data_IF_376350479218
#
_entry.id   IF_376350479218
#
_cell.length_a   1.000
_cell.length_b   1.000
_cell.length_c   1.000
_cell.angle_alpha   90.00
_cell.angle_beta   90.00
_cell.angle_gamma   90.00
#
_symmetry.space_group_name_H-M   'P 1'
#
loop_
_entity.id
_entity.type
_entity.pdbx_description
1 polymer ?
#
# COMPACT_ATOMS: atom_id res chain seq x y z
N UNK A 1 -66.45 6.04 33.03
CA UNK A 1 -67.82 6.19 31.68
C UNK A 1 -67.27 5.11 30.61
N UNK A 2 -67.85 4.55 29.88
CA UNK A 2 -67.57 4.11 28.58
C UNK A 2 -66.23 2.95 28.32
N UNK A 3 -66.70 1.83 28.66
CA UNK A 3 -66.60 0.65 27.62
C UNK A 3 -66.77 1.05 26.20
N UNK A 4 -65.81 -0.32 25.70
CA UNK A 4 -66.08 -1.01 24.46
C UNK A 4 -64.88 -1.57 24.13
N UNK A 5 -64.46 -2.93 24.41
CA UNK A 5 -65.82 -4.23 23.96
C UNK A 5 -65.40 -4.75 22.36
N UNK A 6 -64.65 -5.82 22.75
CA UNK A 6 -64.63 -6.84 22.14
C UNK A 6 -63.66 -7.38 20.78
N UNK A 7 -63.19 -8.09 20.84
CA UNK A 7 -62.99 -9.38 19.35
C UNK A 7 -61.71 -10.31 18.91
N UNK A 8 -62.32 -11.64 19.38
CA UNK A 8 -61.95 -12.54 18.28
C UNK A 8 -61.17 -13.66 18.83
N UNK A 9 -61.45 -14.90 19.02
CA UNK A 9 -60.62 -16.46 19.55
C UNK A 9 -60.04 -16.70 17.68
N UNK A 10 -58.98 -17.50 18.10
CA UNK A 10 -58.63 -18.59 16.78
C UNK A 10 -57.97 -20.01 17.58
N UNK A 11 -58.82 -21.02 18.09
CA UNK A 11 -57.84 -21.88 18.39
C UNK A 11 -57.16 -22.65 16.96
N UNK A 12 -56.32 -22.90 17.07
CA UNK A 12 -55.27 -23.93 15.93
C UNK A 12 -54.16 -24.63 16.66
N UNK A 13 -55.33 -26.07 15.87
CA UNK A 13 -55.09 -27.62 16.85
C UNK A 13 -53.45 -27.75 16.41
N UNK A 14 -53.22 -28.62 17.41
CA UNK A 14 -51.91 -29.17 17.68
C UNK A 14 -51.66 -30.78 16.85
N UNK A 15 -50.88 -31.01 15.93
CA UNK A 15 -50.90 -32.35 15.78
C UNK A 15 -49.53 -33.13 16.31
N UNK A 16 -50.40 -34.34 16.27
CA UNK A 16 -49.20 -35.49 17.09
C UNK A 16 -48.25 -35.83 16.53
N UNK A 17 -46.85 -34.91 16.73
CA UNK A 17 -45.48 -35.62 15.92
C UNK A 17 -44.90 -36.85 16.46
N UNK A 18 -45.67 -37.99 15.82
CA UNK A 18 -44.68 -39.14 15.97
C UNK A 18 -42.84 -39.36 16.73
N UNK A 19 -42.35 -39.47 17.76
CA UNK A 19 -41.52 -39.43 17.67
C UNK A 19 -40.73 -40.66 17.18
N UNK A 20 -39.46 -40.57 16.45
CA UNK A 20 -38.68 -41.47 15.77
C UNK A 20 -38.04 -41.96 17.03
N UNK A 21 -36.95 -43.19 17.06
CA UNK A 21 -36.43 -43.25 17.98
C UNK A 21 -34.77 -42.73 17.43
N UNK A 22 -33.97 -43.46 18.82
CA UNK A 22 -32.88 -42.26 18.38
C UNK A 22 -31.54 -43.79 18.02
N UNK A 23 -31.26 -43.05 16.55
CA UNK A 23 -30.05 -43.64 15.86
C UNK A 23 -28.84 -43.10 16.17
N UNK A 24 -27.81 -44.57 16.82
CA UNK A 24 -27.12 -44.69 17.32
C UNK A 24 -26.14 -43.76 16.69
N UNK A 25 -24.95 -43.42 17.41
CA UNK A 25 -23.82 -42.27 16.52
C UNK A 25 -22.84 -42.89 15.71
N UNK A 26 -22.59 -42.63 14.57
CA UNK A 26 -21.78 -43.48 13.56
C UNK A 26 -20.41 -42.73 14.42
N UNK A 27 -19.87 -43.29 14.45
CA UNK A 27 -18.01 -42.92 14.86
C UNK A 27 -17.65 -42.32 13.61
N UNK A 28 -17.75 -40.75 13.41
CA UNK A 28 -16.61 -40.23 12.39
C UNK A 28 -15.03 -40.60 12.42
N UNK A 29 -14.89 -41.62 11.16
CA UNK A 29 -13.78 -41.87 11.63
C UNK A 29 -13.00 -40.89 10.80
N UNK A 30 -12.45 -39.81 11.58
CA UNK A 30 -11.61 -38.74 11.04
C UNK A 30 -10.58 -39.50 11.10
N UNK A 31 -10.27 -40.70 10.39
CA UNK A 31 -8.64 -41.18 10.68
C UNK A 31 -7.78 -40.14 9.60
N UNK A 32 -6.58 -39.63 10.38
CA UNK A 32 -5.33 -39.22 9.17
C UNK A 32 -5.38 -38.95 7.90
N UNK A 33 -5.67 -37.68 7.65
CA UNK A 33 -4.62 -36.86 6.79
C UNK A 33 -4.01 -36.11 7.08
N UNK A 34 -2.74 -37.23 7.03
CA UNK A 34 -1.27 -36.05 7.49
C UNK A 34 -1.01 -34.68 6.67
N UNK A 35 -1.11 -33.56 6.99
CA UNK A 35 0.00 -32.69 7.04
C UNK A 35 -0.09 -32.37 5.33
N UNK A 36 -0.76 -32.02 4.21
CA UNK A 36 -0.50 -31.28 3.53
C UNK A 36 -0.16 -29.63 4.14
N UNK A 37 0.36 -29.92 4.63
CA UNK A 37 1.65 -28.46 4.66
C UNK A 37 1.36 -27.53 3.40
N UNK A 38 0.63 -27.12 2.92
CA UNK A 38 0.50 -26.54 1.64
C UNK A 38 1.72 -25.56 1.30
N UNK A 39 2.57 -26.30 0.54
CA UNK A 39 3.59 -25.95 0.00
C UNK A 39 4.00 -24.09 -0.17
N UNK A 40 4.31 -23.57 0.84
CA UNK A 40 4.28 -22.13 1.38
C UNK A 40 5.53 -21.18 1.27
N UNK A 41 5.82 -20.10 1.38
CA UNK A 41 7.49 -19.56 0.97
C UNK A 41 7.11 -18.95 2.27
N UNK A 42 8.04 -18.48 3.12
CA UNK A 42 8.50 -17.76 3.95
C UNK A 42 8.57 -16.25 3.55
N UNK A 43 7.85 -15.43 4.33
CA UNK A 43 7.67 -14.07 3.63
C UNK A 43 8.81 -13.49 3.66
N UNK A 44 9.45 -13.53 4.24
CA UNK A 44 11.37 -12.55 3.90
C UNK A 44 11.76 -13.44 2.82
N UNK A 45 11.60 -15.09 2.08
CA UNK A 45 11.67 -14.83 1.15
C UNK A 45 11.15 -14.58 -0.27
N UNK A 46 10.41 -14.59 0.31
CA UNK A 46 8.98 -13.94 -1.19
C UNK A 46 9.37 -12.64 -1.24
N UNK A 47 9.97 -11.85 -0.29
CA UNK A 47 10.21 -10.75 -0.18
C UNK A 47 11.69 -9.99 -0.77
N UNK A 48 12.22 -11.20 -0.91
CA UNK A 48 13.44 -11.25 -1.49
C UNK A 48 14.09 -11.56 -2.78
N UNK A 49 13.09 -12.02 -3.38
CA UNK A 49 13.13 -12.32 -4.95
C UNK A 49 12.13 -11.43 -5.42
N UNK A 50 10.89 -11.08 -4.94
CA UNK A 50 9.48 -9.82 -5.62
C UNK A 50 9.53 -8.61 -4.96
N UNK A 51 9.04 -8.11 -5.90
CA UNK A 51 8.74 -6.72 -5.38
C UNK A 51 6.93 -6.45 -5.92
N UNK A 52 6.48 -6.41 -4.53
CA UNK A 52 5.13 -6.28 -4.45
C UNK A 52 4.38 -4.53 -5.03
N UNK A 53 3.10 -5.01 -5.73
CA UNK A 53 2.47 -3.91 -5.85
C UNK A 53 2.15 -3.34 -4.81
N UNK A 54 1.48 -2.11 -4.99
CA UNK A 54 0.53 -1.42 -3.56
C UNK A 54 -0.46 -2.20 -3.04
N UNK A 55 -1.81 -2.76 -4.13
CA UNK A 55 -2.53 -3.77 -3.85
C UNK A 55 -2.12 -4.92 -3.14
N UNK A 56 -1.02 -5.78 -3.42
CA UNK A 56 -0.54 -6.95 -3.32
C UNK A 56 0.05 -6.64 -2.17
N UNK A 57 0.89 -5.53 -1.49
CA UNK A 57 1.39 -5.32 -0.15
C UNK A 57 0.21 -5.23 1.23
N UNK A 58 -0.95 -4.56 0.60
CA UNK A 58 -2.14 -4.00 1.12
C UNK A 58 -2.72 -5.27 2.18
N UNK A 59 -2.98 -6.36 0.71
CA UNK A 59 -3.72 -7.32 0.73
C UNK A 59 -2.46 -8.52 2.08
N UNK A 60 -1.37 -8.88 1.98
CA UNK A 60 -0.94 -8.98 2.93
C UNK A 60 -0.65 -8.88 4.01
N UNK A 61 -0.54 -7.19 4.45
CA UNK A 61 -1.17 -6.47 5.53
C UNK A 61 -1.94 -7.11 6.26
N UNK A 62 -3.12 -6.85 5.24
CA UNK A 62 -4.74 -7.36 5.67
C UNK A 62 -4.21 -8.89 6.42
N UNK A 63 -4.32 -9.91 5.35
CA UNK A 63 -3.85 -11.08 6.35
C UNK A 63 -3.04 -10.62 7.80
N UNK A 64 -1.91 -10.28 7.77
CA UNK A 64 -0.91 -10.42 8.97
C UNK A 64 -1.60 -9.60 9.63
N UNK A 65 -2.25 -9.00 9.84
CA UNK A 65 -2.97 -7.97 10.83
C UNK A 65 -4.35 -8.90 11.37
N UNK A 66 -5.30 -9.46 10.19
CA UNK A 66 -6.12 -10.65 10.59
C UNK A 66 -5.45 -11.87 11.48
N UNK A 67 -4.73 -12.36 11.17
CA UNK A 67 -4.24 -13.33 11.90
C UNK A 67 -3.37 -13.10 13.18
N UNK A 68 -2.80 -11.88 13.47
CA UNK A 68 -2.37 -11.20 14.55
C UNK A 68 -3.84 -11.37 15.65
N UNK A 69 -5.21 -10.69 15.28
CA UNK A 69 -6.56 -10.52 15.63
C UNK A 69 -6.93 -11.88 16.10
N UNK A 70 -6.43 -12.64 15.35
CA UNK A 70 -7.41 -13.95 15.24
C UNK A 70 -6.21 -14.64 16.63
N UNK A 71 -4.98 -14.46 16.63
CA UNK A 71 -4.26 -15.29 17.92
C UNK A 71 -4.57 -14.71 19.15
N UNK A 72 -4.74 -13.47 19.22
CA UNK A 72 -4.98 -12.21 20.39
C UNK A 72 -6.73 -12.83 21.02
N UNK A 73 -7.71 -12.96 20.09
CA UNK A 73 -8.80 -13.23 20.81
C UNK A 73 -8.59 -14.66 21.25
N UNK A 74 -7.69 -15.84 20.62
CA UNK A 74 -8.04 -16.77 21.28
C UNK A 74 -7.54 -17.17 22.57
N UNK A 75 -6.24 -16.70 23.19
CA UNK A 75 -5.58 -17.13 24.48
C UNK A 75 -5.03 -15.16 24.91
N UNK A 76 -5.66 -15.21 26.22
CA UNK A 76 -4.62 -14.40 26.90
C UNK A 76 -3.33 -14.69 27.55
N UNK A 77 -2.77 -15.15 26.73
CA UNK A 77 -0.94 -15.31 26.28
C UNK A 77 -0.28 -14.76 25.46
N UNK A 78 0.87 -14.50 25.66
CA UNK A 78 1.44 -13.48 24.27
C UNK A 78 2.23 -14.50 23.46
N UNK A 79 1.80 -14.57 22.35
CA UNK A 79 1.96 -14.96 21.16
C UNK A 79 3.51 -14.39 20.72
N UNK A 80 3.89 -15.36 19.78
CA UNK A 80 5.20 -14.66 19.54
C UNK A 80 5.54 -15.35 18.06
N UNK A 81 6.02 -13.68 17.49
CA UNK A 81 5.98 -14.35 15.84
C UNK A 81 7.42 -14.22 15.72
N UNK A 82 7.92 -15.26 14.66
CA UNK A 82 9.52 -15.61 14.30
C UNK A 82 9.30 -15.28 13.10
N UNK A 83 10.00 -14.28 12.29
CA UNK A 83 10.36 -13.88 10.97
C UNK A 83 9.95 -15.28 10.05
N UNK A 84 10.40 -16.43 10.18
CA UNK A 84 9.82 -17.57 9.49
C UNK A 84 8.51 -18.27 9.91
N UNK A 85 8.25 -17.74 10.85
CA UNK A 85 6.69 -18.39 11.27
C UNK A 85 5.37 -17.80 10.07
N UNK A 86 5.99 -16.83 9.39
CA UNK A 86 5.39 -16.00 8.32
C UNK A 86 5.12 -16.50 7.50
N UNK A 87 4.07 -17.68 6.68
CA UNK A 87 4.13 -18.35 5.55
C UNK A 87 3.27 -17.46 4.20
N UNK A 88 3.32 -17.21 2.85
CA UNK A 88 2.43 -17.17 2.03
C UNK A 88 2.33 -18.62 1.40
N UNK A 89 1.04 -18.65 1.27
CA UNK A 89 0.60 -20.07 0.63
C UNK A 89 0.23 -19.75 -0.89
N UNK A 90 0.40 -20.76 -1.85
CA UNK A 90 0.19 -20.93 -3.22
C UNK A 90 -0.80 -20.32 -3.49
N UNK A 91 -2.11 -20.08 -2.85
CA UNK A 91 -3.04 -19.31 -3.21
C UNK A 91 -3.14 -17.70 -2.65
N UNK A 92 -1.98 -16.99 -2.17
CA UNK A 92 -1.75 -16.01 -2.08
C UNK A 92 -2.36 -15.76 -0.75
N UNK A 93 -2.45 -16.36 0.12
CA UNK A 93 -3.35 -16.42 1.63
C UNK A 93 -1.72 -16.29 2.36
N UNK A 94 -1.88 -15.05 3.74
CA UNK A 94 -0.31 -15.20 4.34
C UNK A 94 -1.04 -16.27 5.98
N UNK A 95 -0.73 -16.96 6.17
CA UNK A 95 -0.52 -17.55 7.60
C UNK A 95 0.33 -17.75 8.57
N UNK A 96 0.17 -17.08 9.69
CA UNK A 96 1.48 -17.56 11.17
C UNK A 96 1.50 -18.93 11.51
N UNK A 97 2.42 -19.71 11.56
CA UNK A 97 2.37 -21.11 11.44
C UNK A 97 3.42 -21.08 12.99
N UNK A 98 3.14 -22.09 14.36
CA UNK A 98 3.93 -22.36 15.00
C UNK A 98 4.39 -21.42 16.44
N UNK A 99 3.08 -20.96 16.72
CA UNK A 99 3.67 -20.12 18.16
C UNK A 99 3.83 -20.88 19.12
N UNK A 100 5.06 -20.44 18.96
CA UNK A 100 5.94 -21.06 20.46
C UNK A 100 6.49 -19.62 21.25
N UNK A 101 5.58 -20.05 22.91
CA UNK A 101 6.27 -18.73 23.35
C UNK A 101 7.57 -17.65 23.73
N UNK A 102 7.65 -16.62 23.79
CA UNK A 102 8.31 -15.21 24.33
C UNK A 102 8.93 -14.76 23.07
N UNK A 103 8.57 -13.65 22.78
CA UNK A 103 8.78 -11.96 22.80
C UNK A 103 7.63 -11.15 22.19
N UNK A 104 7.86 -9.86 22.79
CA UNK A 104 6.98 -8.75 22.52
C UNK A 104 6.37 -9.24 20.86
N UNK A 105 5.44 -9.13 20.60
CA UNK A 105 4.27 -9.02 19.21
C UNK A 105 4.80 -7.65 18.68
N UNK A 106 4.56 -6.76 19.16
CA UNK A 106 4.42 -5.55 18.52
C UNK A 106 5.76 -4.96 17.82
N UNK A 107 7.28 -5.45 18.45
CA UNK A 107 8.08 -5.24 17.25
C UNK A 107 7.93 -5.56 16.44
N UNK A 108 7.79 -7.46 16.49
CA UNK A 108 7.98 -8.54 15.41
C UNK A 108 6.92 -7.69 14.29
N UNK A 109 5.45 -7.69 14.62
CA UNK A 109 4.69 -6.87 13.41
C UNK A 109 5.26 -5.79 13.22
N UNK A 110 5.66 -5.07 13.39
CA UNK A 110 6.37 -3.63 13.57
C UNK A 110 7.34 -3.94 12.52
N UNK A 111 8.31 -4.65 12.35
CA UNK A 111 9.37 -5.03 11.79
C UNK A 111 8.89 -5.75 10.40
N UNK A 112 8.00 -6.82 10.30
CA UNK A 112 7.17 -7.70 8.99
C UNK A 112 6.53 -6.60 8.47
N UNK A 113 5.85 -5.59 8.87
CA UNK A 113 5.15 -4.63 8.09
C UNK A 113 5.93 -3.28 7.58
N UNK A 114 6.98 -3.13 7.76
CA UNK A 114 8.20 -2.38 7.61
C UNK A 114 8.80 -3.09 6.18
N UNK A 115 8.87 -4.41 6.59
CA UNK A 115 9.91 -5.48 5.66
C UNK A 115 8.55 -5.40 4.31
N UNK A 116 7.44 -5.60 4.41
CA UNK A 116 6.57 -5.42 3.04
C UNK A 116 6.38 -4.01 2.66
N UNK A 117 6.52 -3.33 3.29
CA UNK A 117 6.53 -1.81 3.02
C UNK A 117 8.00 -1.20 2.09
N UNK A 118 9.07 -1.69 2.71
CA UNK A 118 10.29 -1.72 2.03
C UNK A 118 10.40 -2.20 0.79
N UNK A 119 9.53 -3.61 0.46
CA UNK A 119 9.33 -3.96 -0.68
C UNK A 119 8.51 -3.84 -2.02
N UNK A 120 7.32 -2.63 -1.05
CA UNK A 120 6.49 -2.20 -2.21
C UNK A 120 7.07 -1.57 -3.46
N UNK A 121 6.67 -1.63 -4.82
CA UNK A 121 6.53 -0.73 -5.95
C UNK A 121 6.17 0.66 -5.52
N UNK A 122 6.63 1.96 -6.20
CA UNK A 122 6.14 2.92 -6.12
C UNK A 122 6.44 3.67 -4.95
N UNK A 123 6.31 4.89 -5.08
CA UNK A 123 6.75 6.57 -3.82
C UNK A 123 5.89 6.71 -2.81
N UNK A 124 4.86 5.91 -2.18
CA UNK A 124 3.71 6.64 -1.53
C UNK A 124 3.24 5.74 -0.89
N UNK A 125 3.00 4.37 -1.32
CA UNK A 125 2.21 3.40 -0.41
C UNK A 125 3.05 3.23 0.40
N UNK A 126 3.82 2.57 0.74
CA UNK A 126 5.36 2.59 1.06
C UNK A 126 5.84 3.10 2.65
N UNK A 127 5.53 4.79 2.26
CA UNK A 127 6.12 5.12 3.17
C UNK A 127 5.16 5.92 4.02
N UNK A 128 3.50 5.72 3.53
CA UNK A 128 2.42 5.99 4.21
C UNK A 128 1.79 4.95 5.42
N UNK A 129 2.41 3.60 4.91
CA UNK A 129 2.41 2.55 5.68
C UNK A 129 3.79 2.31 7.12
N UNK A 130 4.76 2.97 6.40
CA UNK A 130 6.12 3.07 7.49
C UNK A 130 5.53 3.91 8.45
N UNK A 131 5.13 4.98 8.01
CA UNK A 131 4.44 5.95 9.09
C UNK A 131 3.75 5.75 9.93
N UNK A 132 2.78 4.89 9.72
CA UNK A 132 1.74 4.34 10.05
C UNK A 132 2.21 3.59 11.34
N UNK A 133 3.34 3.09 11.56
CA UNK A 133 3.46 1.99 12.32
C UNK A 133 4.48 2.66 13.86
N UNK A 134 5.25 3.96 12.54
CA UNK A 134 5.74 4.47 13.91
C UNK A 134 5.11 5.66 14.69
N UNK A 135 6.15 5.08 16.09
CA UNK A 135 4.67 5.70 17.07
C UNK A 135 3.24 4.16 17.76
N UNK A 136 3.35 3.82 16.91
CA UNK A 136 2.43 3.33 17.68
C UNK A 136 3.09 1.92 19.04
N UNK A 137 2.32 2.39 20.04
CA UNK A 137 2.49 1.78 21.48
C UNK A 137 1.51 0.94 22.25
N UNK A 138 0.48 0.54 21.32
CA UNK A 138 -0.39 -0.31 21.71
C UNK A 138 -0.46 -1.28 20.33
N UNK A 139 -1.08 -2.51 20.39
CA UNK A 139 -1.08 -2.81 19.19
C UNK A 139 -2.35 -2.76 18.65
N UNK A 140 -3.56 -2.35 19.34
CA UNK A 140 -5.00 -2.32 18.64
C UNK A 140 -5.00 -0.90 17.91
N UNK A 141 -3.98 -0.15 18.60
CA UNK A 141 -3.86 1.78 18.11
C UNK A 141 -2.82 1.33 16.60
N UNK A 142 -2.21 0.36 16.77
CA UNK A 142 -1.25 -0.01 15.45
C UNK A 142 -2.55 -0.40 14.35
N UNK A 143 -2.79 -1.54 14.26
CA UNK A 143 -3.90 -2.34 13.74
C UNK A 143 -4.72 -1.46 13.23
N UNK A 144 -5.69 -0.83 14.06
CA UNK A 144 -6.12 0.77 13.31
C UNK A 144 -5.68 1.63 12.52
N UNK A 145 -4.23 2.62 12.41
CA UNK A 145 -3.63 3.24 11.95
C UNK A 145 -3.38 2.76 10.45
N UNK A 146 -2.59 1.26 10.78
CA UNK A 146 -2.60 0.20 9.69
C UNK A 146 -3.77 -0.08 8.75
N UNK A 147 -4.82 -0.51 9.00
CA UNK A 147 -5.86 -0.47 8.15
C UNK A 147 -6.44 0.64 7.51
N UNK A 148 -6.41 2.10 8.29
CA UNK A 148 -6.79 3.14 7.41
C UNK A 148 -5.89 3.70 6.77
N UNK A 149 -4.65 2.89 6.60
CA UNK A 149 -3.64 2.91 5.49
C UNK A 149 -3.94 2.09 3.86
N UNK A 150 -4.23 0.91 4.58
CA UNK A 150 -4.81 -0.16 3.48
C UNK A 150 -5.84 -0.57 2.95
N UNK A 151 -7.25 0.08 3.64
CA UNK A 151 -8.17 0.10 3.42
C UNK A 151 -8.84 0.49 1.72
N UNK A 152 -8.06 1.62 1.68
CA UNK A 152 -8.35 2.49 -0.51
C UNK A 152 -7.60 1.44 -1.25
N UNK A 153 -6.81 0.69 -0.92
CA UNK A 153 -6.00 -0.55 -1.78
C UNK A 153 -6.88 -1.21 -1.69
N UNK A 154 -8.02 -2.10 -0.96
CA UNK A 154 -8.45 -3.22 -0.87
C UNK A 154 -9.85 -3.05 -1.19
N UNK A 155 -9.76 -2.78 -2.74
CA UNK A 155 -10.86 -3.37 -3.52
C UNK A 155 -11.26 -4.64 -3.60
N UNK A 156 -12.53 -4.97 -3.02
CA UNK A 156 -13.33 -6.12 -2.50
C UNK A 156 -13.62 -6.95 -4.04
N UNK A 157 -13.60 -6.48 -5.18
CA UNK A 157 -13.94 -7.00 -6.18
C UNK A 157 -12.35 -7.49 -7.21
N UNK A 158 -11.40 -7.26 -6.79
CA UNK A 158 -10.44 -7.42 -7.10
C UNK A 158 -9.67 -8.59 -6.53
N UNK A 159 -10.13 -8.84 -5.19
CA UNK A 159 -9.34 -9.65 -3.98
C UNK A 159 -8.84 -10.98 -5.23
N UNK A 160 -10.22 -11.88 -5.48
CA UNK A 160 -9.21 -12.99 -5.90
C UNK A 160 -8.64 -13.04 -6.98
N UNK A 161 -8.13 -11.67 -7.80
CA UNK A 161 -7.63 -11.49 -8.68
C UNK A 161 -5.83 -11.48 -8.41
N UNK A 162 -6.19 -10.49 -6.77
CA UNK A 162 -4.35 -10.02 -6.44
C UNK A 162 -4.10 -11.33 -5.23
N UNK A 163 -5.16 -12.62 -4.78
CA UNK A 163 -4.96 -13.73 -4.24
C UNK A 163 -4.15 -14.40 -5.47
N UNK A 164 -4.53 -14.50 -6.50
CA UNK A 164 -3.92 -15.65 -7.03
C UNK A 164 -2.70 -14.67 -7.86
N UNK A 165 -2.32 -13.53 -8.23
CA UNK A 165 -0.88 -13.05 -8.95
C UNK A 165 -0.19 -13.22 -7.61
N UNK A 166 -0.61 -13.34 -6.30
CA UNK A 166 0.18 -13.49 -4.78
C UNK A 166 0.48 -14.88 -5.29
N UNK A 167 -0.61 -15.92 -5.20
CA UNK A 167 0.31 -17.13 -5.85
C UNK A 167 0.79 -17.40 -6.97
N UNK A 168 0.65 -16.89 -7.53
CA UNK A 168 1.99 -17.23 -8.91
C UNK A 168 3.27 -16.53 -8.50
N UNK A 169 3.53 -15.65 -7.59
CA UNK A 169 4.67 -14.99 -7.22
C UNK A 169 5.55 -15.79 -6.20
N UNK A 170 4.90 -16.65 -5.82
CA UNK A 170 5.07 -17.74 -4.58
C UNK A 170 5.24 -19.33 -5.34
N UNK A 171 4.36 -19.48 -6.37
CA UNK A 171 5.02 -20.66 -7.48
C UNK A 171 6.38 -20.06 -8.23
N UNK A 172 6.68 -18.90 -8.65
CA UNK A 172 7.41 -18.82 -9.27
C UNK A 172 9.05 -18.81 -8.35
N UNK A 173 8.65 -18.27 -7.29
CA UNK A 173 9.65 -18.58 -6.06
C UNK A 173 9.85 -19.54 -5.27
N UNK A 174 9.01 -20.91 -5.79
CA UNK A 174 9.33 -21.88 -5.19
C UNK A 174 10.04 -23.08 -5.91
N UNK A 175 10.53 -22.40 -7.09
CA UNK A 175 11.28 -23.21 -8.37
C UNK A 175 10.08 -24.51 -9.04
N UNK A 176 9.04 -24.18 -8.54
CA UNK A 176 8.22 -25.40 -8.91
C UNK A 176 7.33 -24.74 -10.48
N UNK A 177 8.27 -25.10 -12.03
CA UNK A 177 8.16 -25.38 -12.95
C UNK A 177 6.42 -25.70 -13.45
N UNK A 178 6.15 -24.80 -13.65
CA UNK A 178 4.12 -25.03 -13.86
C UNK A 178 3.76 -25.98 -14.23
N UNK A 179 3.37 -27.03 -14.03
CA UNK A 179 3.21 -28.69 -14.32
C UNK A 179 2.37 -28.40 -15.62
N UNK A 180 2.67 -29.30 -16.57
CA UNK A 180 2.10 -29.16 -17.60
C UNK A 180 1.43 -28.19 -18.65
N UNK A 181 2.57 -27.56 -19.49
CA UNK A 181 2.62 -27.50 -21.06
C UNK A 181 3.20 -28.71 -21.44
N UNK A 182 2.49 -29.52 -21.17
CA UNK A 182 2.72 -30.89 -22.02
C UNK A 182 2.96 -30.33 -23.09
N UNK A 183 4.66 -30.66 -23.76
CA UNK A 183 4.99 -31.28 -25.03
C UNK A 183 3.99 -32.20 -25.90
N UNK A 184 3.11 -31.72 -26.49
CA UNK A 184 2.33 -32.31 -27.62
C UNK A 184 3.98 -32.08 -28.69
N UNK A 185 4.41 -33.24 -29.56
CA UNK A 185 5.12 -33.07 -30.26
C UNK A 185 6.73 -33.88 -29.30
N UNK A 186 6.76 -34.76 -29.17
CA UNK A 186 7.34 -35.83 -30.24
C UNK A 186 7.22 -37.03 -30.01
N UNK A 187 5.96 -37.76 -30.49
CA UNK A 187 6.19 -39.19 -30.78
C UNK A 187 6.45 -39.76 -32.17
N UNK A 188 7.52 -39.86 -32.18
CA UNK A 188 8.37 -40.88 -33.30
C UNK A 188 7.65 -41.51 -33.81
N UNK A 189 6.54 -42.09 -34.83
CA UNK A 189 7.10 -43.27 -35.74
C UNK A 189 6.79 -43.09 -36.85
N UNK A 190 8.08 -43.12 -38.26
CA UNK A 190 7.52 -44.47 -39.36
C UNK A 190 6.59 -44.44 -40.17
N UNK A 191 6.43 -44.45 -41.57
CA UNK A 191 6.94 -44.46 -42.35
C UNK A 191 6.79 -43.86 -43.73
N UNK A 192 7.81 -44.51 -45.06
CA UNK A 192 7.63 -44.16 -46.20
C UNK A 192 6.51 -43.95 -47.09
N UNK A 193 5.76 -43.35 -48.10
CA UNK A 193 5.47 -43.18 -49.41
C UNK A 193 4.07 -43.98 -49.79
N UNK A 194 3.53 -44.16 -51.17
CA UNK A 194 3.66 -42.59 -51.67
C UNK A 194 1.42 -42.40 -52.42
N UNK A 195 1.03 -41.30 -53.12
CA UNK A 195 0.22 -40.93 -53.73
C UNK A 195 -1.07 -42.03 -53.99
N UNK A 196 -2.32 -41.77 -53.65
CA UNK A 196 -3.56 -42.32 -54.36
C UNK A 196 -4.54 -41.55 -53.79
N UNK A 197 -5.45 -41.03 -54.58
CA UNK A 197 -7.15 -40.25 -54.29
C UNK A 197 -8.33 -41.46 -54.00
N UNK A 198 -9.10 -41.87 -52.93
CA UNK A 198 -10.24 -41.56 -53.13
C UNK A 198 -10.97 -41.85 -51.58
N UNK A 199 -12.12 -40.82 -51.75
CA UNK A 199 -12.83 -40.89 -50.97
C UNK A 199 -13.84 -42.06 -51.46
N UNK A 200 -14.98 -42.63 -50.62
CA UNK A 200 -16.15 -41.94 -49.51
C UNK A 200 -16.28 -42.33 -48.34
N UNK A 201 -17.40 -41.64 -47.67
CA UNK A 201 -18.45 -42.59 -47.45
C UNK A 201 -18.40 -42.33 -45.52
N UNK A 202 -18.98 -41.71 -44.49
CA UNK A 202 -19.58 -41.64 -43.76
C UNK A 202 -19.15 -41.76 -41.76
N UNK A 203 -18.84 -41.05 -41.56
CA UNK A 203 -19.38 -41.21 -40.04
C UNK A 203 -19.98 -39.92 -39.28
N UNK A 204 -21.27 -39.88 -38.95
CA UNK A 204 -21.66 -38.86 -38.19
C UNK A 204 -21.13 -38.90 -36.90
N UNK A 205 -20.17 -38.43 -36.58
CA UNK A 205 -20.11 -38.33 -34.97
C UNK A 205 -20.29 -37.06 -34.23
N UNK A 206 -21.22 -36.76 -33.81
CA UNK A 206 -21.44 -35.77 -33.10
C UNK A 206 -20.69 -35.11 -31.94
N UNK A 207 -19.59 -33.81 -32.21
CA UNK A 207 -18.63 -33.71 -31.72
C UNK A 207 -19.49 -33.13 -30.18
N UNK A 208 -19.63 -33.81 -28.95
CA UNK A 208 -20.30 -33.46 -27.93
C UNK A 208 -19.57 -32.23 -27.20
N UNK A 209 -20.27 -31.51 -27.31
CA UNK A 209 -20.33 -29.99 -26.73
C UNK A 209 -20.22 -29.77 -25.46
N UNK A 210 -19.50 -29.27 -25.10
CA UNK A 210 -18.63 -29.30 -23.53
C UNK A 210 -19.69 -28.00 -23.44
N UNK A 211 -20.25 -28.51 -22.10
CA UNK A 211 -21.30 -27.58 -21.46
C UNK A 211 -20.97 -27.10 -19.86
N UNK A 212 -20.42 -26.02 -19.49
CA UNK A 212 -19.93 -25.26 -18.18
C UNK A 212 -21.14 -25.86 -17.41
N UNK A 213 -20.69 -26.08 -16.15
CA UNK A 213 -21.97 -26.69 -15.02
C UNK A 213 -22.56 -25.62 -14.06
N UNK A 214 -24.33 -25.44 -14.73
CA UNK A 214 -24.92 -24.32 -14.10
C UNK A 214 -24.51 -24.74 -12.45
N UNK A 215 -24.26 -24.14 -11.68
CA UNK A 215 -24.63 -23.94 -10.62
C UNK A 215 -26.50 -23.57 -9.84
N UNK A 216 -26.82 -24.47 -9.44
CA UNK A 216 -27.87 -24.65 -9.11
C UNK A 216 -28.06 -23.08 -7.77
N UNK A 217 -29.58 -22.51 -8.22
CA UNK A 217 -30.04 -21.94 -7.42
C UNK A 217 -30.52 -22.62 -5.77
N UNK A 218 -29.15 -22.45 -4.88
CA UNK A 218 -29.93 -21.70 -3.76
C UNK A 218 -30.75 -22.31 -2.80
N UNK A 219 -31.10 -23.37 -2.23
CA UNK A 219 -31.65 -24.05 -1.64
C UNK A 219 -31.19 -23.63 -0.12
N UNK A 220 -31.39 -22.53 0.68
CA UNK A 220 -31.06 -21.87 1.72
C UNK A 220 -31.88 -22.91 3.13
N UNK A 221 -31.42 -23.95 3.23
CA UNK A 221 -32.54 -24.56 4.69
C UNK A 221 -32.84 -23.44 5.76
N UNK A 222 -33.49 -23.09 5.88
CA UNK A 222 -34.00 -22.21 7.04
C UNK A 222 -33.38 -22.74 8.39
N UNK A 223 -32.30 -22.62 8.69
CA UNK A 223 -31.71 -22.95 10.16
C UNK A 223 -32.26 -22.49 11.00
N UNK A 224 -33.04 -23.03 11.70
CA UNK A 224 -33.62 -22.71 13.22
C UNK A 224 -32.75 -21.60 13.78
N UNK A 225 -33.27 -20.44 13.99
CA UNK A 225 -32.17 -19.52 14.80
C UNK A 225 -31.91 -20.09 16.12
N UNK A 226 -30.86 -20.29 16.43
CA UNK A 226 -29.57 -20.87 17.63
C UNK A 226 -30.20 -20.06 18.79
N UNK A 227 -30.67 -20.71 20.13
CA UNK A 227 -30.71 -19.51 21.01
C UNK A 227 -29.61 -18.15 21.46
N UNK A 228 -28.63 -18.43 20.49
CA UNK A 228 -27.31 -17.83 20.83
C UNK A 228 -27.27 -16.83 19.78
N UNK A 229 -28.51 -16.57 18.53
CA UNK A 229 -28.73 -15.35 17.77
C UNK A 229 -29.73 -14.44 18.06
N UNK A 230 -30.90 -14.95 19.56
CA UNK A 230 -31.15 -13.83 20.24
C UNK A 230 -30.46 -13.28 21.22
N UNK A 231 -29.70 -13.68 21.40
CA UNK A 231 -28.76 -13.01 22.66
C UNK A 231 -28.28 -11.37 21.63
N UNK A 232 -27.55 -12.03 20.78
CA UNK A 232 -26.68 -10.91 19.73
C UNK A 232 -27.50 -9.93 19.08
N UNK A 233 -29.50 -10.00 18.90
CA UNK A 233 -29.88 -9.31 18.71
C UNK A 233 -29.99 -8.25 19.92
N UNK A 234 -30.69 -8.71 20.70
CA UNK A 234 -30.73 -7.90 22.35
C UNK A 234 -29.38 -7.41 22.44
N UNK A 235 -28.16 -7.93 22.44
CA UNK A 235 -26.34 -7.33 22.61
C UNK A 235 -26.79 -5.89 21.45
N UNK A 236 -27.00 -6.08 20.74
CA UNK A 236 -26.57 -4.88 19.18
C UNK A 236 -27.93 -3.86 19.32
N UNK A 237 -29.05 -4.30 19.85
CA UNK A 237 -30.43 -3.32 20.50
C UNK A 237 -30.20 -2.71 21.68
N UNK A 238 -29.35 -3.24 22.63
CA UNK A 238 -28.60 -2.44 23.74
C UNK A 238 -27.88 -1.39 23.73
N UNK A 239 -26.76 -1.83 22.74
CA UNK A 239 -25.57 -0.94 22.27
C UNK A 239 -26.23 0.36 21.25
N UNK A 240 -27.79 0.18 20.27
CA UNK A 240 -28.22 0.68 19.76
C UNK A 240 -28.61 2.21 21.10
N UNK A 241 -29.03 1.63 21.52
CA UNK A 241 -30.21 2.14 23.11
C UNK A 241 -29.15 2.92 23.51
N UNK A 242 -27.89 2.53 23.94
CA UNK A 242 -27.25 3.25 24.44
C UNK A 242 -26.46 4.09 24.01
N UNK A 243 -26.15 3.97 22.36
CA UNK A 243 -25.92 5.04 21.66
C UNK A 243 -26.62 6.37 21.32
N UNK A 244 -27.91 5.94 21.52
CA UNK A 244 -28.82 6.95 21.12
C UNK A 244 -28.84 8.16 22.06
N UNK A 245 -28.81 7.44 23.31
CA UNK A 245 -28.66 8.00 24.72
C UNK A 245 -27.30 9.25 24.75
N UNK A 246 -26.41 8.64 24.29
CA UNK A 246 -25.27 9.68 24.54
C UNK A 246 -24.66 10.37 23.07
N UNK A 247 -25.27 9.89 21.99
CA UNK A 247 -25.00 11.02 20.70
C UNK A 247 -25.00 12.54 20.66
N UNK A 248 -26.20 13.23 21.95
CA UNK A 248 -26.82 14.63 21.37
C UNK A 248 -25.28 14.99 22.52
N UNK A 249 -24.98 14.86 23.66
CA UNK A 249 -23.61 15.52 24.25
C UNK A 249 -22.52 15.59 23.21
N UNK A 250 -22.46 14.44 22.78
CA UNK A 250 -21.20 14.32 21.91
C UNK A 250 -21.17 15.50 20.75
N UNK A 251 -22.30 15.62 20.46
CA UNK A 251 -22.66 16.20 18.87
C UNK A 251 -22.48 17.57 19.28
N UNK A 252 -22.89 17.83 20.38
CA UNK A 252 -22.70 19.38 20.82
C UNK A 252 -20.83 20.13 21.45
N UNK A 253 -20.36 19.31 21.55
CA UNK A 253 -19.04 19.11 21.75
C UNK A 253 -18.39 19.66 20.24
N UNK A 254 -18.72 18.45 19.68
CA UNK A 254 -17.77 18.08 18.55
C UNK A 254 -18.42 19.72 17.14
N UNK A 255 -20.18 20.02 17.31
CA UNK A 255 -20.03 21.07 16.39
C UNK A 255 -19.38 22.82 17.20
N UNK A 256 -19.44 22.96 18.29
CA UNK A 256 -18.26 23.67 18.99
C UNK A 256 -17.46 24.05 18.54
N UNK A 257 -16.18 22.67 18.26
CA UNK A 257 -15.17 22.64 17.60
C UNK A 257 -14.97 23.42 16.52
N UNK A 258 -15.88 22.84 15.39
CA UNK A 258 -15.95 22.74 14.08
C UNK A 258 -16.47 24.40 14.31
N UNK A 259 -17.80 25.04 14.59
CA UNK A 259 -17.66 26.03 14.47
C UNK A 259 -16.57 27.67 14.79
N UNK A 260 -15.75 26.69 15.23
CA UNK A 260 -14.21 27.98 15.87
C UNK A 260 -13.54 27.85 14.77
N UNK A 261 -13.55 26.97 14.02
CA UNK A 261 -12.77 26.89 12.62
C UNK A 261 -13.31 27.05 11.46
N UNK A 262 -14.85 26.99 10.97
CA UNK A 262 -15.04 27.59 9.80
C UNK A 262 -14.88 28.76 10.05
N UNK A 263 -16.05 29.14 11.33
CA UNK A 263 -16.11 30.55 11.36
C UNK A 263 -15.09 31.56 12.30
N UNK A 264 -14.07 31.50 11.98
CA UNK A 264 -12.99 32.13 12.35
C UNK A 264 -13.38 33.65 12.39
N UNK A 265 -13.64 33.75 14.00
CA UNK A 265 -14.03 34.80 14.14
C UNK A 265 -13.24 36.29 13.76
N UNK A 266 -14.02 37.04 13.15
CA UNK A 266 -13.42 38.44 11.91
C UNK A 266 -12.81 39.17 13.34
N UNK A 267 -11.99 38.69 14.04
CA UNK A 267 -11.23 40.06 15.34
C UNK A 267 -10.38 40.93 13.83
N UNK A 268 -10.59 41.49 12.89
CA UNK A 268 -9.66 41.99 12.00
C UNK A 268 -10.25 42.96 11.29
N UNK A 269 -11.56 43.64 12.23
CA UNK A 269 -12.24 44.60 11.48
C UNK A 269 -12.43 45.70 12.89
N UNK A 270 -11.86 45.73 13.96
CA UNK A 270 -11.78 46.16 15.00
C UNK A 270 -10.16 46.72 15.27
N UNK A 271 -9.53 46.36 14.40
CA UNK A 271 -7.47 46.55 15.09
C UNK A 271 -6.94 47.24 13.75
N UNK A 272 -7.34 47.56 12.57
CA UNK A 272 -6.63 47.90 11.62
C UNK A 272 -7.02 49.70 11.42
N UNK A 273 -6.93 50.48 12.68
CA UNK A 273 -6.75 51.73 12.77
C UNK A 273 -5.23 52.00 12.51
N UNK A 274 -4.45 52.35 11.51
CA UNK A 274 -3.21 52.37 11.48
C UNK A 274 -3.35 54.02 12.06
N UNK A 275 -3.24 54.95 12.61
CA UNK A 275 -2.66 55.77 13.13
C UNK A 275 -0.90 56.00 12.20
N UNK A 276 -1.01 57.52 11.61
CA UNK A 276 -0.13 57.24 11.07
C UNK A 276 1.56 57.55 11.93
N UNK A 277 1.88 56.57 11.60
CA UNK A 277 3.35 56.72 12.84
C UNK A 277 4.42 57.79 11.90
N UNK A 278 4.94 58.67 13.00
CA UNK A 278 5.79 59.64 12.17
C UNK A 278 6.98 58.79 11.98
N UNK A 279 7.75 59.26 11.25
CA UNK A 279 8.79 58.74 10.31
C UNK A 279 10.05 57.96 11.89
N UNK A 280 10.27 56.67 11.62
CA UNK A 280 11.45 56.61 12.47
C UNK A 280 12.40 57.25 12.46
N UNK A 281 13.38 57.68 13.71
CA UNK A 281 14.75 58.16 13.25
C UNK A 281 15.59 57.06 12.32
N UNK A 282 16.69 57.56 11.84
CA UNK A 282 17.74 57.01 10.88
C UNK A 282 18.43 56.25 11.97
N UNK A 283 17.93 54.30 11.73
CA UNK A 283 18.35 53.54 12.10
C UNK A 283 20.57 53.74 12.19
N UNK A 284 20.83 53.77 13.82
CA UNK A 284 22.30 52.89 13.38
C UNK A 284 22.47 52.30 12.55
N UNK A 285 23.68 52.80 11.40
CA UNK A 285 24.66 52.01 10.94
C UNK A 285 24.93 50.69 11.50
N UNK A 286 23.95 49.70 10.85
CA UNK A 286 24.23 47.88 10.99
C UNK A 286 26.32 48.33 11.25
N UNK A 287 26.47 47.47 12.34
CA UNK A 287 27.87 47.21 11.83
C UNK A 287 28.58 46.26 11.26
N UNK A 288 29.49 47.08 10.26
CA UNK A 288 30.23 46.29 9.49
C UNK A 288 29.79 44.51 9.02
N UNK A 289 29.33 44.72 7.96
CA UNK A 289 28.89 43.41 7.42
C UNK A 289 30.38 42.47 7.29
N UNK A 290 29.98 41.29 7.92
CA UNK A 290 31.36 40.70 7.73
C UNK A 290 32.32 40.54 6.40
N UNK A 291 33.26 40.77 6.08
CA UNK A 291 33.97 40.83 4.88
C UNK A 291 34.17 39.80 4.24
N UNK A 292 33.23 38.40 4.01
CA UNK A 292 33.23 37.30 3.31
C UNK A 292 32.79 37.39 2.12
N UNK A 293 33.33 36.79 0.95
CA UNK A 293 32.87 37.04 -0.31
C UNK A 293 31.73 36.45 -0.80
N UNK A 294 30.41 36.94 -1.48
CA UNK A 294 29.40 36.47 -1.89
C UNK A 294 29.65 35.18 -3.29
N UNK A 295 29.57 34.31 -2.30
CA UNK A 295 29.23 32.81 -3.34
C UNK A 295 28.95 33.22 -4.98
N UNK A 296 29.96 32.17 -6.16
CA UNK A 296 29.10 33.04 -7.19
C UNK A 296 28.02 32.00 -7.40
N UNK A 297 27.67 32.54 -8.71
CA UNK A 297 26.35 31.83 -9.53
C UNK A 297 26.27 30.52 -9.83
N UNK A 298 25.95 29.44 -10.21
CA UNK A 298 26.13 28.09 -10.87
C UNK A 298 25.82 27.94 -11.79
N UNK A 299 27.03 28.09 -13.13
CA UNK A 299 26.43 27.87 -14.09
C UNK A 299 27.05 25.92 -14.52
N UNK A 300 25.47 25.50 -15.03
CA UNK A 300 25.30 24.22 -15.44
C UNK A 300 25.81 23.48 -16.88
N UNK A 301 25.93 24.36 -17.40
CA UNK A 301 26.59 24.16 -19.02
C UNK A 301 25.71 23.81 -19.79
N UNK A 302 24.42 24.00 -19.24
CA UNK A 302 23.14 22.58 -19.97
C UNK A 302 21.89 23.66 -19.67
N UNK A 303 20.87 23.81 -21.23
CA UNK A 303 19.73 24.66 -21.02
C UNK A 303 18.62 23.80 -20.53
N UNK A 304 17.43 24.48 -19.82
CA UNK A 304 16.04 24.18 -19.11
C UNK A 304 15.70 22.91 -20.00
N UNK A 305 16.07 22.65 -20.82
CA UNK A 305 15.04 22.01 -22.12
C UNK A 305 16.34 21.65 -23.30
N UNK A 306 15.97 20.59 -23.22
CA UNK A 306 16.93 19.98 -24.66
C UNK A 306 16.41 18.70 -25.59
N UNK A 307 15.86 18.87 -26.84
CA UNK A 307 15.67 17.36 -27.59
C UNK A 307 14.26 17.32 -27.25
N UNK A 308 14.09 15.93 -26.64
CA UNK A 308 12.88 15.35 -26.32
C UNK A 308 12.45 16.01 -25.12
N UNK A 309 13.06 16.47 -23.92
CA UNK A 309 12.96 16.58 -22.62
C UNK A 309 12.51 18.40 -22.82
N UNK A 310 11.44 18.64 -22.17
CA UNK A 310 10.60 20.18 -21.93
C UNK A 310 10.95 20.70 -20.94
N UNK A 311 11.46 20.02 -19.92
CA UNK A 311 11.54 20.80 -18.71
C UNK A 311 12.32 19.99 -17.86
N UNK A 312 13.57 20.08 -17.20
CA UNK A 312 14.02 19.92 -15.66
C UNK A 312 13.75 20.51 -14.68
N UNK A 313 13.03 19.98 -13.38
CA UNK A 313 12.96 20.59 -12.26
C UNK A 313 13.41 19.87 -11.19
N UNK A 314 13.79 20.47 -9.87
CA UNK A 314 14.64 19.82 -8.92
C UNK A 314 14.05 20.78 -7.67
N UNK A 315 13.76 19.76 -6.56
CA UNK A 315 12.79 20.25 -5.59
C UNK A 315 13.81 19.12 -4.05
N UNK A 316 13.93 19.71 -2.98
CA UNK A 316 14.40 18.77 -1.75
C UNK A 316 13.15 17.73 -1.23
N UNK A 317 13.05 17.29 -1.05
CA UNK A 317 12.16 15.56 -1.00
C UNK A 317 12.08 15.87 0.40
N UNK A 318 12.60 16.01 1.34
CA UNK A 318 12.85 16.25 2.95
C UNK A 318 12.83 17.56 3.50
N UNK A 319 12.27 18.38 2.78
CA UNK A 319 12.11 19.58 3.04
C UNK A 319 13.12 20.86 2.85
N UNK A 320 14.58 20.38 3.42
CA UNK A 320 15.83 21.11 3.23
C UNK A 320 17.36 20.03 3.56
N UNK A 321 17.94 20.50 2.94
CA UNK A 321 19.35 19.99 3.05
C UNK A 321 20.37 20.77 4.13
N UNK A 322 21.31 20.26 4.63
CA UNK A 322 22.59 20.42 5.41
C UNK A 322 23.79 19.64 4.59
N UNK A 323 24.87 20.89 4.90
CA UNK A 323 26.73 20.71 4.58
C UNK A 323 26.80 19.21 5.47
N UNK A 324 27.60 18.26 4.26
CA UNK A 324 28.45 17.56 5.39
C UNK A 324 26.80 16.15 5.47
N UNK A 325 25.85 16.23 5.16
CA UNK A 325 25.00 15.22 5.54
C UNK A 325 24.55 14.87 4.08
N UNK A 326 23.83 13.30 3.72
CA UNK A 326 22.93 13.16 2.91
C UNK A 326 21.44 13.87 2.65
N UNK A 327 21.08 14.45 1.21
CA UNK A 327 20.46 14.91 1.21
C UNK A 327 19.37 14.50 0.12
N UNK A 328 18.11 14.01 0.21
CA UNK A 328 17.22 13.93 -1.03
C UNK A 328 16.94 14.91 -1.86
N UNK A 329 16.75 14.59 -3.10
CA UNK A 329 16.29 15.38 -4.19
C UNK A 329 15.30 15.26 -4.90
N UNK A 330 13.74 15.32 -5.02
CA UNK A 330 13.31 15.07 -6.05
C UNK A 330 13.61 15.34 -7.20
N UNK A 331 13.53 14.87 -8.52
CA UNK A 331 13.90 15.15 -9.66
C UNK A 331 12.27 14.81 -10.64
N UNK A 332 11.57 15.88 -11.15
CA UNK A 332 10.53 15.57 -12.06
C UNK A 332 11.24 16.04 -13.86
N UNK A 333 11.19 15.79 -14.61
CA UNK A 333 11.49 15.72 -16.11
C UNK A 333 10.26 15.79 -16.68
N UNK A 334 9.80 16.47 -17.59
CA UNK A 334 8.51 17.07 -18.70
C UNK A 334 9.40 16.44 -19.51
N UNK A 335 8.87 15.64 -20.38
CA UNK A 335 9.09 14.89 -21.61
C UNK A 335 7.86 15.47 -22.94
N UNK A 336 8.46 15.68 -24.36
CA UNK A 336 7.87 15.49 -25.37
C UNK A 336 7.11 13.96 -25.33
N UNK A 337 5.87 14.57 -25.33
CA UNK A 337 5.31 12.33 -25.46
C UNK A 337 5.40 11.50 -26.39
N UNK A 338 6.22 11.87 -27.29
CA UNK A 338 6.83 10.72 -28.83
C UNK A 338 8.09 9.73 -28.00
N UNK A 339 8.13 8.50 -27.83
CA UNK A 339 8.96 7.69 -27.79
C UNK A 339 10.36 7.06 -27.23
N UNK A 340 10.28 8.18 -26.05
CA UNK A 340 11.47 8.34 -24.62
C UNK A 340 10.66 6.57 -24.29
N UNK A 341 11.82 6.22 -24.26
CA UNK A 341 12.13 4.65 -23.23
C UNK A 341 12.21 4.99 -22.01
N UNK A 342 13.01 5.70 -21.69
CA UNK A 342 13.96 6.03 -20.53
C UNK A 342 14.62 7.32 -20.29
N UNK A 343 14.41 8.14 -19.20
CA UNK A 343 15.56 9.10 -19.18
C UNK A 343 16.74 8.78 -17.78
N UNK A 344 17.47 9.24 -18.02
CA UNK A 344 18.68 8.84 -17.12
C UNK A 344 19.38 10.60 -16.75
N UNK A 345 19.04 10.85 -15.40
CA UNK A 345 19.76 12.01 -14.85
C UNK A 345 20.95 11.54 -13.63
N UNK A 346 21.80 12.92 -13.26
CA UNK A 346 22.59 12.49 -12.40
C UNK A 346 22.24 14.14 -11.33
N UNK A 347 22.66 14.29 -10.44
CA UNK A 347 22.98 15.35 -9.46
C UNK A 347 24.55 15.47 -9.34
N UNK A 348 24.30 17.16 -9.75
CA UNK A 348 25.87 17.28 -9.59
C UNK A 348 25.81 18.46 -8.58
N UNK A 349 26.60 18.28 -7.68
CA UNK A 349 26.98 18.96 -6.50
C UNK A 349 28.34 20.41 -6.50
N UNK A 350 28.01 21.64 -6.93
CA UNK A 350 28.95 22.43 -6.86
C UNK A 350 29.00 23.70 -5.94
N UNK A 351 30.58 23.51 -5.66
CA UNK A 351 30.66 24.60 -4.36
C UNK A 351 31.14 25.81 -5.00
N UNK A 352 29.80 26.46 -4.50
CA UNK A 352 30.06 27.98 -5.13
C UNK A 352 31.33 28.87 -4.77
N UNK A 353 32.34 27.99 -3.92
CA UNK A 353 33.23 29.09 -3.45
C UNK A 353 34.51 28.59 -4.00
N UNK A 354 34.67 27.44 -4.07
CA UNK A 354 35.98 26.77 -5.03
C UNK A 354 35.59 26.75 -6.15
N UNK A 355 34.31 26.84 -6.65
CA UNK A 355 33.77 26.32 -8.22
C UNK A 355 33.94 24.90 -8.65
N UNK A 356 34.33 24.06 -7.31
CA UNK A 356 34.29 22.44 -7.53
C UNK A 356 33.43 21.60 -8.05
N UNK A 357 33.15 21.09 -8.75
CA UNK A 357 32.00 20.24 -9.50
C UNK A 357 32.08 18.28 -9.06
N UNK A 358 30.93 18.09 -8.36
CA UNK A 358 30.82 16.86 -7.82
C UNK A 358 29.82 16.03 -8.33
N UNK A 359 30.14 15.31 -9.74
CA UNK A 359 28.80 14.55 -10.22
C UNK A 359 28.47 13.16 -9.55
N UNK A 360 27.69 13.50 -9.22
CA UNK A 360 26.95 11.95 -8.75
C UNK A 360 26.41 10.55 -9.46
N UNK A 361 26.11 10.01 -9.23
CA UNK A 361 25.72 8.06 -10.09
C UNK A 361 24.74 8.74 -10.96
N UNK A 362 24.18 7.78 -12.03
CA UNK A 362 23.27 7.84 -12.68
C UNK A 362 22.26 7.09 -12.45
N UNK A 363 21.31 7.88 -12.91
CA UNK A 363 19.76 7.58 -11.99
C UNK A 363 18.63 7.08 -13.64
N UNK A 364 18.52 6.39 -13.87
CA UNK A 364 17.48 5.90 -15.12
C UNK A 364 15.94 5.28 -14.38
N UNK A 365 14.91 6.14 -14.76
CA UNK A 365 13.85 5.91 -14.98
C UNK A 365 13.31 5.44 -16.42
N UNK A 366 12.34 4.19 -16.65
CA UNK A 366 11.74 4.03 -17.75
C UNK A 366 10.25 5.44 -17.45
N UNK A 367 10.33 5.59 -18.97
CA UNK A 367 9.12 6.39 -19.48
C UNK A 367 7.97 5.56 -20.37
N UNK A 368 7.04 5.76 -19.91
CA UNK A 368 5.80 4.93 -19.90
C UNK A 368 5.73 5.60 -21.65
N UNK A 369 5.38 4.81 -22.77
CA UNK A 369 4.57 5.43 -23.84
C UNK A 369 3.61 6.22 -23.63
N UNK A 370 3.66 7.71 -24.12
CA UNK A 370 2.49 8.41 -24.04
C UNK A 370 2.47 9.21 -22.68
N UNK A 371 3.30 9.16 -21.92
CA UNK A 371 3.70 10.35 -20.70
C UNK A 371 4.26 11.70 -21.02
N UNK A 372 3.86 12.48 -20.27
CA UNK A 372 4.22 13.95 -20.96
C UNK A 372 5.59 13.90 -19.53
N UNK A 373 5.80 12.92 -19.15
CA UNK A 373 7.20 13.35 -17.75
C UNK A 373 7.12 12.21 -16.93
N UNK A 374 8.11 12.29 -16.32
CA UNK A 374 9.08 11.10 -15.65
C UNK A 374 9.42 11.86 -14.08
N UNK A 375 9.16 11.01 -13.15
CA UNK A 375 9.88 11.68 -11.88
C UNK A 375 10.48 10.53 -10.98
N UNK A 376 11.51 11.43 -10.13
CA UNK A 376 12.66 10.34 -9.23
C UNK A 376 12.99 10.88 -7.97
N UNK A 377 13.29 10.07 -7.38
CA UNK A 377 14.55 10.30 -6.24
C UNK A 377 15.46 10.05 -6.53
N UNK A 378 16.48 11.07 -6.44
CA UNK A 378 17.88 10.90 -6.13
C UNK A 378 18.48 10.93 -5.03
N UNK A 379 19.32 10.93 -4.43
CA UNK A 379 20.35 10.75 -3.29
C UNK A 379 22.20 11.33 -3.37
N UNK A 380 22.09 12.36 -3.01
CA UNK A 380 23.72 12.92 -3.16
C UNK A 380 24.00 13.31 -1.21
N UNK A 381 25.82 12.82 -1.20
CA UNK A 381 26.38 13.82 -0.11
C UNK A 381 26.49 14.82 -0.42
N UNK A 382 26.62 15.77 0.39
CA UNK A 382 27.00 17.00 0.29
C UNK A 382 28.25 17.36 1.17
N UNK A 383 28.92 17.94 0.68
CA UNK A 383 30.42 18.26 1.02
C UNK A 383 30.22 19.39 2.49
N UNK A 384 31.37 19.17 3.21
CA UNK A 384 31.13 19.69 4.06
C UNK A 384 31.52 21.62 3.46
N UNK A 385 30.77 22.37 2.84
CA UNK A 385 31.08 23.50 2.41
C UNK A 385 29.68 24.72 2.81
N UNK A 386 30.92 26.14 2.94
CA UNK A 386 29.44 27.02 3.23
C UNK A 386 28.48 27.45 2.11
N UNK A 387 28.38 27.21 0.96
CA UNK A 387 28.09 27.76 -0.11
C UNK A 387 27.84 26.96 -1.29
N UNK A 388 26.70 26.10 -1.21
CA UNK A 388 26.56 24.73 -2.05
C UNK A 388 25.68 25.27 -3.30
N UNK A 389 25.46 24.63 -4.61
CA UNK A 389 24.39 24.95 -5.01
C UNK A 389 23.88 22.96 -5.94
N UNK A 390 22.93 22.52 -5.75
CA UNK A 390 22.70 21.02 -6.06
C UNK A 390 21.55 21.05 -7.40
N UNK A 391 22.20 20.75 -8.86
CA UNK A 391 21.32 21.03 -9.80
C UNK A 391 21.03 18.97 -10.48
N UNK A 392 19.79 18.61 -10.71
CA UNK A 392 19.82 17.12 -11.89
C UNK A 392 19.92 17.91 -13.06
N UNK A 393 20.67 16.91 -14.05
CA UNK A 393 21.63 17.19 -14.95
C UNK A 393 20.70 15.67 -15.99
N UNK A 394 20.22 15.73 -16.88
CA UNK A 394 19.84 14.65 -18.01
C UNK A 394 20.77 14.71 -18.90
N UNK A 395 21.37 13.26 -18.61
CA UNK A 395 21.83 12.31 -19.89
C UNK A 395 21.75 11.94 -20.65
N UNK A 396 20.54 11.52 -20.71
CA UNK A 396 19.84 11.03 -22.01
C UNK A 396 17.88 10.90 -21.31
N UNK A 397 17.70 11.24 -22.74
CA UNK A 397 17.50 11.16 -24.19
C UNK A 397 18.60 12.21 -24.87
N UNK A 398 18.70 13.52 -23.84
CA UNK A 398 19.20 14.69 -24.23
C UNK A 398 19.74 15.53 -23.14
N UNK A 399 20.75 16.41 -23.37
CA UNK A 399 21.04 17.09 -22.09
C UNK A 399 20.66 18.46 -21.79
N UNK A 400 20.19 18.29 -20.41
CA UNK A 400 19.33 19.45 -20.05
C UNK A 400 19.15 19.62 -18.50
N UNK A 401 18.94 20.33 -17.68
CA UNK A 401 19.39 20.47 -16.54
C UNK A 401 18.28 21.36 -15.49
N UNK A 402 18.07 21.05 -14.16
CA UNK A 402 17.47 22.34 -13.64
C UNK A 402 17.75 23.59 -12.77
N UNK A 403 17.07 24.21 -12.48
CA UNK A 403 17.70 25.16 -11.56
C UNK A 403 18.09 24.92 -10.57
N UNK A 404 19.45 25.27 -10.01
CA UNK A 404 19.93 25.21 -8.68
C UNK A 404 19.44 25.26 -7.90
N UNK A 405 19.18 24.33 -6.76
CA UNK A 405 19.06 24.19 -5.28
C UNK A 405 20.33 24.54 -4.26
N UNK A 406 19.98 25.86 -3.66
CA UNK A 406 21.03 26.41 -3.27
C UNK A 406 20.95 25.85 -1.41
N UNK A 407 22.27 25.59 -0.91
CA UNK A 407 22.36 25.20 0.30
C UNK A 407 23.37 25.84 0.90
N UNK A 408 23.16 26.84 2.33
CA UNK A 408 22.36 26.88 1.94
C UNK A 408 21.03 28.07 1.67
N UNK A 409 20.06 28.30 1.10
CA UNK A 409 19.14 28.85 0.57
C UNK A 409 19.51 30.24 0.71
N UNK A 410 20.08 31.33 2.08
CA UNK A 410 20.09 32.57 1.78
C UNK A 410 21.63 31.99 2.91
N UNK A 411 21.84 33.95 2.65
CA UNK A 411 23.10 34.34 3.35
C UNK A 411 24.30 33.18 3.28
N UNK A 412 24.70 32.60 2.67
CA UNK A 412 25.88 31.92 2.25
C UNK A 412 26.83 32.99 1.65
N UNK A 413 27.68 32.46 2.23
CA UNK A 413 29.00 33.40 2.42
C UNK A 413 30.20 32.47 2.43
N UNK A 414 31.09 33.08 1.06
CA UNK A 414 32.70 31.99 1.24
C UNK A 414 33.53 33.06 2.38
N UNK A 415 34.31 31.92 2.82
CA UNK A 415 35.42 32.54 3.88
C UNK A 415 36.91 32.05 3.09
#
# INVERSE_FOLDING_TARGET
MNEAALGVHASGSKPAVTRPEPSEPIADDSGGGLDVSGAGVTLPTLLAVARLTPPQAAQLVADLVGQVELAGTRRGRPVTLQDDAVMVSDGGRLTIDGVTSRIEVDDAIVGLIRSIATNCRGSGFGDLLSESVSGATDPEGLIRRVRRVIDPELDPVGESRRRRQIGELVRATTGRSRPGSRAVDDREASTDVPDGPSVPAGSLVTSTGWYPPVRSPWHSRRRRPSRRQSLYVVLALVVLAGSAAAAPRAWDQLSRGWDALVHPVNTSSAQNRIEPVSPPPPAPADPAAGGGVAPALVDMGAPPAAGQITRVTASFADGSCSPGKPCAVRVDVGLDPSTVGAVTWKLNVYDRCTGEVREGGDVTIPAEPGRDGVYGLSRTTLPDASALGIAAVTSAPAVAASEPLYVPAENAVCR
#
